data_IF_703092575738
#
_entry.id   IF_703092575738
#
_cell.length_a   1.000
_cell.length_b   1.000
_cell.length_c   1.000
_cell.angle_alpha   90.00
_cell.angle_beta   90.00
_cell.angle_gamma   90.00
#
_symmetry.space_group_name_H-M   'P 1'
#
loop_
_entity.id
_entity.type
_entity.pdbx_description
1 polymer ?
#
# COMPACT_ATOMS: atom_id res chain seq x y z
N UNK A 1 -59.06 -26.64 -1.26
CA UNK A 1 -58.19 -26.76 -1.93
C UNK A 1 -56.90 -26.31 -1.47
N UNK A 2 -55.74 -27.90 -1.31
CA UNK A 2 -54.69 -27.37 -0.47
C UNK A 2 -53.59 -26.26 -1.57
N UNK A 3 -53.45 -25.70 -0.65
CA UNK A 3 -52.26 -24.41 -1.23
C UNK A 3 -51.14 -25.27 -1.78
N UNK A 4 -50.38 -25.01 -2.89
CA UNK A 4 -48.97 -25.32 -2.89
C UNK A 4 -47.64 -25.00 -1.93
N UNK A 5 -47.28 -25.68 -0.98
CA UNK A 5 -45.99 -25.53 -0.43
C UNK A 5 -44.50 -25.47 -0.81
N UNK A 6 -44.18 -24.51 -1.13
CA UNK A 6 -43.10 -24.30 -1.89
C UNK A 6 -41.95 -25.62 -1.11
N UNK A 7 -40.89 -26.29 -1.46
CA UNK A 7 -39.89 -27.15 -1.14
C UNK A 7 -38.49 -26.65 -1.20
N UNK A 8 -38.76 -25.35 -1.61
CA UNK A 8 -37.13 -24.71 -1.68
C UNK A 8 -37.36 -23.88 -0.96
N UNK A 9 -36.10 -22.94 -0.43
CA UNK A 9 -36.10 -21.88 0.18
C UNK A 9 -35.81 -20.42 -0.85
N UNK A 10 -36.06 -21.27 -2.17
CA UNK A 10 -35.74 -19.53 -3.26
C UNK A 10 -37.42 -18.81 -3.30
N UNK A 11 -37.13 -17.89 -2.89
CA UNK A 11 -38.21 -16.50 -3.04
C UNK A 11 -37.88 -15.97 -4.16
N UNK A 12 -39.76 -15.82 -4.79
CA UNK A 12 -39.60 -14.62 -5.96
C UNK A 12 -39.21 -13.23 -5.29
N UNK A 13 -38.59 -12.55 -6.84
CA UNK A 13 -38.44 -11.03 -6.37
C UNK A 13 -39.18 -10.27 -5.65
N UNK A 14 -40.29 -10.48 -5.43
CA UNK A 14 -41.61 -9.79 -4.92
C UNK A 14 -41.53 -9.82 -3.28
N UNK A 15 -40.94 -11.20 -3.09
CA UNK A 15 -41.23 -11.47 -2.06
C UNK A 15 -39.65 -11.41 -1.04
N UNK A 16 -38.64 -10.81 -1.95
CA UNK A 16 -37.38 -10.24 -0.99
C UNK A 16 -37.53 -9.32 -0.60
N UNK A 17 -37.02 -9.00 0.60
CA UNK A 17 -36.39 -7.90 1.36
C UNK A 17 -35.03 -7.56 0.82
N UNK A 18 -34.90 -6.16 0.46
CA UNK A 18 -33.12 -5.94 0.16
C UNK A 18 -33.12 -4.40 0.71
N UNK A 19 -32.05 -4.62 1.81
CA UNK A 19 -31.65 -3.23 2.64
C UNK A 19 -30.67 -2.55 2.16
N UNK A 20 -30.33 -1.48 2.04
CA UNK A 20 -29.48 -0.38 1.99
C UNK A 20 -28.36 0.02 3.12
N UNK A 21 -27.31 -0.11 3.47
CA UNK A 21 -26.41 -0.03 4.46
C UNK A 21 -25.21 0.72 3.82
N UNK A 22 -25.69 2.65 4.26
CA UNK A 22 -24.92 3.27 3.85
C UNK A 22 -23.27 3.04 5.16
N UNK A 23 -22.21 2.66 4.50
CA UNK A 23 -21.10 3.09 5.03
C UNK A 23 -20.35 4.35 4.94
N UNK A 24 -20.17 4.80 6.11
CA UNK A 24 -19.52 6.00 6.01
C UNK A 24 -17.98 5.76 6.43
N UNK A 25 -17.43 6.14 5.82
CA UNK A 25 -15.72 5.86 6.02
C UNK A 25 -15.53 7.37 6.53
N UNK A 26 -14.54 6.81 8.11
CA UNK A 26 -13.72 7.61 8.43
C UNK A 26 -12.98 8.53 7.05
N UNK A 27 -12.46 10.01 7.68
CA UNK A 27 -11.80 10.65 6.16
C UNK A 27 -9.97 9.85 6.50
N UNK A 28 -9.19 9.98 5.28
CA UNK A 28 -8.15 9.28 4.88
C UNK A 28 -7.28 10.04 6.17
N UNK A 29 -6.17 9.29 7.00
CA UNK A 29 -5.74 9.87 7.96
C UNK A 29 -4.01 10.60 6.63
N UNK A 30 -3.94 11.53 6.76
CA UNK A 30 -2.88 12.17 5.80
C UNK A 30 -2.02 12.44 6.35
N UNK A 31 -1.81 12.25 7.88
CA UNK A 31 -0.33 11.96 8.79
C UNK A 31 0.49 10.88 8.17
N UNK A 32 -0.39 9.57 8.36
CA UNK A 32 -0.27 8.20 7.78
C UNK A 32 0.45 7.91 6.51
N UNK A 33 -0.58 8.39 5.81
CA UNK A 33 -0.03 8.52 4.26
C UNK A 33 1.18 9.50 3.87
N UNK A 34 1.12 10.66 4.76
CA UNK A 34 2.54 11.47 4.35
C UNK A 34 4.06 10.62 5.14
N UNK A 35 3.81 10.02 6.12
CA UNK A 35 4.19 8.99 6.73
C UNK A 35 4.89 7.98 5.64
N UNK A 36 4.16 7.16 5.09
CA UNK A 36 4.73 5.85 3.86
C UNK A 36 5.23 6.59 2.74
N UNK A 37 4.53 7.68 2.41
CA UNK A 37 5.47 8.47 1.40
C UNK A 37 6.48 8.52 1.66
N UNK A 38 7.10 9.42 2.97
CA UNK A 38 8.26 9.88 3.51
C UNK A 38 9.03 8.30 3.41
N UNK A 39 8.80 7.61 3.75
CA UNK A 39 9.40 5.80 3.89
C UNK A 39 9.86 5.46 2.68
N UNK A 40 8.62 5.32 1.65
CA UNK A 40 8.75 4.79 0.56
C UNK A 40 9.91 5.71 -0.46
N UNK A 41 10.14 6.96 -0.37
CA UNK A 41 11.15 7.86 -0.78
C UNK A 41 12.51 7.19 0.18
N UNK A 42 12.94 7.15 1.44
CA UNK A 42 14.23 7.21 2.15
C UNK A 42 14.35 5.87 1.69
N UNK A 43 13.52 4.89 1.37
CA UNK A 43 14.08 3.52 0.69
C UNK A 43 14.65 3.66 -0.19
N UNK A 44 14.06 4.09 -1.22
CA UNK A 44 14.46 3.92 -2.57
C UNK A 44 15.98 4.73 -2.98
N UNK A 45 15.75 6.36 -2.02
CA UNK A 45 17.07 7.08 -1.92
C UNK A 45 18.39 6.24 -1.47
N UNK A 46 17.95 5.54 -0.11
CA UNK A 46 19.15 4.58 0.54
C UNK A 46 19.67 3.70 -0.48
N UNK A 47 18.82 2.70 -1.21
CA UNK A 47 18.58 1.56 -2.11
C UNK A 47 19.96 2.63 -3.58
N UNK A 48 19.53 3.41 -3.93
CA UNK A 48 20.26 4.27 -5.09
C UNK A 48 21.79 4.38 -3.97
N UNK A 49 21.80 5.07 -3.25
CA UNK A 49 23.03 5.31 -2.41
C UNK A 49 23.77 4.23 -2.23
N UNK A 50 23.46 3.26 -1.65
CA UNK A 50 24.20 2.21 -1.16
C UNK A 50 24.68 1.45 -2.60
N UNK A 51 23.57 1.17 -3.82
CA UNK A 51 24.15 0.90 -5.02
C UNK A 51 25.41 1.45 -5.41
N UNK A 52 25.04 2.57 -5.17
CA UNK A 52 26.41 4.21 -5.84
C UNK A 52 27.66 3.70 -4.94
N UNK A 53 27.33 3.16 -3.48
CA UNK A 53 28.56 3.10 -2.91
C UNK A 53 29.44 2.00 -2.94
N UNK A 54 28.23 1.13 -3.43
CA UNK A 54 29.04 -0.64 -3.59
C UNK A 54 29.95 -0.67 -5.02
N UNK A 55 29.31 0.09 -5.70
CA UNK A 55 30.40 0.29 -7.40
C UNK A 55 31.49 1.56 -6.85
N UNK A 56 31.99 2.10 -5.76
CA UNK A 56 32.66 3.24 -5.63
C UNK A 56 33.90 2.32 -4.76
N UNK A 57 35.34 2.44 -5.75
CA UNK A 57 36.65 2.49 -4.99
C UNK A 57 36.69 2.59 -3.42
N UNK A 58 36.64 1.72 -2.77
CA UNK A 58 36.77 2.04 -1.11
C UNK A 58 38.06 3.25 -0.61
N UNK A 59 37.70 4.11 0.13
CA UNK A 59 38.64 4.89 0.10
C UNK A 59 40.35 4.50 1.14
N UNK A 60 40.27 3.31 1.38
CA UNK A 60 41.73 2.74 1.59
C UNK A 60 42.35 2.59 0.46
N UNK A 61 41.76 2.47 -0.68
CA UNK A 61 42.87 2.17 -2.09
C UNK A 61 42.78 3.54 -2.95
N UNK A 62 42.43 4.58 -2.78
CA UNK A 62 42.53 5.84 -2.93
C UNK A 62 44.21 6.47 -2.88
N UNK A 63 44.72 6.63 -3.87
CA UNK A 63 46.02 7.35 -3.52
C UNK A 63 45.65 8.80 -2.91
N UNK A 64 46.40 8.93 -1.97
CA UNK A 64 46.51 10.45 -1.72
C UNK A 64 46.25 11.07 -2.54
N UNK A 65 45.52 12.73 -2.80
CA UNK A 65 45.24 13.10 -3.30
C UNK A 65 46.60 14.33 -3.57
N UNK A 66 47.48 14.39 -4.26
CA UNK A 66 48.99 14.64 -4.51
C UNK A 66 48.69 16.06 -4.07
N UNK A 67 49.61 15.91 -3.08
CA UNK A 67 49.73 17.38 -2.41
C UNK A 67 50.85 18.46 -2.59
N UNK A 68 50.38 19.49 -4.02
CA UNK A 68 50.82 20.67 -4.50
C UNK A 68 50.41 21.91 -3.43
N UNK A 69 51.58 21.43 -2.71
CA UNK A 69 51.50 23.50 -2.35
C UNK A 69 52.78 23.88 -2.98
#
# INVERSE_FOLDING_TARGET
MSRYAKKTDRRPYEERSFSVRAVHRERADLHKLAEVLIRLTLQETGESRAARQAERVPDTYRAAPDGRL
#
